data_IF_748742028739
#
_entry.id   IF_748742028739
#
_cell.length_a   1.000
_cell.length_b   1.000
_cell.length_c   1.000
_cell.angle_alpha   90.00
_cell.angle_beta   90.00
_cell.angle_gamma   90.00
#
_symmetry.space_group_name_H-M   'P 1'
#
loop_
_entity.id
_entity.type
_entity.pdbx_description
1 polymer ?
#
# COMPACT_ATOMS: atom_id res chain seq x y z
N UNK A 1 16.68 6.23 -16.00
CA UNK A 1 15.45 5.51 -16.83
C UNK A 1 14.78 6.45 -17.90
N UNK A 2 14.68 5.56 -18.70
CA UNK A 2 14.16 6.61 -19.81
C UNK A 2 12.89 6.62 -19.59
N UNK A 3 12.19 7.66 -20.49
CA UNK A 3 11.32 8.50 -20.32
C UNK A 3 10.02 7.50 -20.51
N UNK A 4 10.05 6.28 -21.40
CA UNK A 4 9.20 4.89 -21.54
C UNK A 4 9.21 4.65 -20.32
N UNK A 5 9.96 3.90 -19.04
CA UNK A 5 9.77 3.60 -18.37
C UNK A 5 8.23 4.15 -17.15
N UNK A 6 8.79 5.46 -17.18
CA UNK A 6 7.96 6.44 -16.48
C UNK A 6 6.39 5.96 -16.49
N UNK A 7 6.07 6.35 -17.93
CA UNK A 7 5.01 5.94 -18.91
C UNK A 7 4.46 4.19 -18.50
N UNK A 8 4.78 3.91 -18.64
CA UNK A 8 4.53 2.03 -18.00
C UNK A 8 4.61 2.26 -16.79
N UNK A 9 5.27 2.83 -15.54
CA UNK A 9 4.80 2.21 -14.22
C UNK A 9 3.43 3.90 -13.50
N UNK A 10 3.18 4.50 -14.67
CA UNK A 10 1.44 5.44 -14.50
C UNK A 10 0.79 4.14 -15.01
N UNK A 11 1.01 3.78 -16.20
CA UNK A 11 -0.17 3.16 -16.53
C UNK A 11 -0.69 1.76 -15.98
N UNK A 12 0.82 1.31 -15.38
CA UNK A 12 0.97 -0.01 -14.48
C UNK A 12 -0.07 0.66 -13.36
N UNK A 13 0.26 1.44 -12.83
CA UNK A 13 -0.19 2.15 -11.60
C UNK A 13 -2.23 2.03 -11.57
N UNK A 14 -2.33 2.83 -12.58
CA UNK A 14 -3.58 2.82 -13.07
C UNK A 14 -4.35 1.50 -13.29
N UNK A 15 -3.67 0.75 -14.18
CA UNK A 15 -4.41 -0.56 -14.26
C UNK A 15 -4.39 -0.97 -12.91
N UNK A 16 -3.56 -0.97 -12.12
CA UNK A 16 -3.66 -1.95 -10.66
C UNK A 16 -5.01 -1.25 -9.79
N UNK A 17 -5.33 -0.06 -10.07
CA UNK A 17 -6.13 0.93 -9.29
C UNK A 17 -7.57 0.49 -9.59
N UNK A 18 -7.79 0.61 -11.04
CA UNK A 18 -8.74 0.21 -11.58
C UNK A 18 -9.23 -1.22 -12.37
N UNK A 19 -8.28 -2.21 -11.98
CA UNK A 19 -8.83 -3.70 -12.57
C UNK A 19 -8.44 -4.15 -10.78
N UNK A 20 -7.22 -4.10 -10.77
CA UNK A 20 -7.08 -5.33 -9.32
C UNK A 20 -7.76 -5.17 -8.02
N UNK A 21 -7.89 -3.76 -7.72
CA UNK A 21 -8.03 -3.52 -6.28
C UNK A 21 -10.11 -4.10 -6.60
N UNK A 22 -10.75 -3.26 -7.60
CA UNK A 22 -11.99 -3.43 -7.82
C UNK A 22 -12.26 -5.45 -7.52
N UNK A 23 -11.77 -6.10 -8.61
CA UNK A 23 -11.26 -7.60 -9.17
C UNK A 23 -10.65 -8.19 -7.20
N UNK A 24 -10.01 -7.36 -6.86
CA UNK A 24 -9.86 -8.23 -5.13
C UNK A 24 -10.70 -8.04 -4.08
N UNK A 25 -11.12 -7.00 -4.38
CA UNK A 25 -12.76 -6.73 -3.37
C UNK A 25 -13.74 -7.62 -3.55
N UNK A 26 -14.25 -7.89 -5.12
CA UNK A 26 -14.85 -8.38 -5.47
C UNK A 26 -14.54 -10.13 -5.38
N UNK A 27 -13.51 -10.74 -5.19
CA UNK A 27 -13.40 -12.16 -3.96
C UNK A 27 -13.18 -12.23 -2.94
N UNK A 28 -13.65 -10.96 -2.25
CA UNK A 28 -13.99 -10.77 -0.83
C UNK A 28 -12.08 -11.39 -0.07
N UNK A 29 -11.52 -10.49 -0.60
CA UNK A 29 -9.72 -10.06 -0.15
C UNK A 29 -10.10 -8.58 0.92
N UNK A 30 -10.45 -8.80 2.28
CA UNK A 30 -10.23 -7.58 2.86
C UNK A 30 -9.16 -6.82 2.55
N UNK A 31 -9.70 -5.10 2.51
CA UNK A 31 -8.87 -4.24 3.06
C UNK A 31 -8.20 -4.22 3.56
N UNK A 32 -6.88 -3.15 4.01
CA UNK A 32 -6.00 -2.67 5.08
C UNK A 32 -7.33 -2.43 6.25
N UNK A 33 -7.93 -2.21 6.33
CA UNK A 33 -9.42 -1.10 7.28
C UNK A 33 -9.73 -2.80 7.76
N UNK A 34 -10.39 -3.52 7.02
CA UNK A 34 -10.89 -4.03 7.68
C UNK A 34 -10.32 -5.41 8.32
N UNK A 35 -8.42 -5.57 8.10
CA UNK A 35 -7.71 -5.98 8.52
C UNK A 35 -7.82 -5.63 9.84
N UNK A 36 -7.53 -4.61 10.05
CA UNK A 36 -7.40 -3.72 11.23
C UNK A 36 -8.51 -3.58 12.62
N UNK A 37 -9.79 -3.59 11.66
CA UNK A 37 -10.70 -3.81 12.14
C UNK A 37 -11.09 -4.90 13.25
N UNK A 38 -11.04 -6.44 11.90
CA UNK A 38 -10.71 -7.26 12.69
C UNK A 38 -9.75 -7.45 13.87
N UNK A 39 -8.52 -7.19 13.81
CA UNK A 39 -7.26 -7.26 15.04
C UNK A 39 -7.52 -6.44 16.42
N UNK A 40 -8.30 -5.27 15.93
CA UNK A 40 -7.76 -4.24 16.84
C UNK A 40 -9.35 -3.58 17.60
N UNK A 41 -10.41 -4.48 17.02
CA UNK A 41 -12.17 -3.41 17.16
C UNK A 41 -12.40 -2.14 15.99
N UNK A 42 -13.65 -1.84 16.08
CA UNK A 42 -13.92 -0.68 15.39
C UNK A 42 -13.76 0.63 16.60
N UNK A 43 -12.99 1.70 15.96
CA UNK A 43 -12.39 2.92 16.37
C UNK A 43 -11.85 2.68 17.55
N UNK A 44 -10.31 1.61 17.17
CA UNK A 44 -9.48 1.32 18.02
C UNK A 44 -8.37 2.13 18.02
N UNK A 45 -7.64 3.31 19.17
CA UNK A 45 -6.44 3.91 18.93
C UNK A 45 -5.74 3.34 18.27
N UNK A 46 -5.38 1.62 19.24
CA UNK A 46 -4.11 1.14 18.64
C UNK A 46 -4.11 0.82 17.53
N UNK A 47 -4.79 0.53 16.34
CA UNK A 47 -5.17 0.47 14.91
C UNK A 47 -4.20 1.38 14.39
N UNK A 48 -4.57 3.25 14.84
CA UNK A 48 -4.33 4.23 14.36
C UNK A 48 -2.36 4.18 14.39
N UNK A 49 -2.04 4.01 15.82
CA UNK A 49 -0.60 3.64 16.33
C UNK A 49 0.07 2.44 15.48
N UNK A 50 -0.34 1.49 15.56
CA UNK A 50 -0.08 0.47 14.35
C UNK A 50 0.52 0.44 13.12
N UNK A 51 -0.78 1.83 12.35
CA UNK A 51 -0.83 1.95 11.22
C UNK A 51 0.52 3.18 10.69
N UNK A 52 0.81 3.76 11.81
CA UNK A 52 1.50 4.71 11.88
C UNK A 52 2.85 4.12 11.65
N UNK A 53 3.02 3.19 12.74
CA UNK A 53 4.23 2.14 12.85
C UNK A 53 4.44 1.64 11.40
N UNK A 54 3.44 1.19 10.73
CA UNK A 54 3.73 0.25 9.59
C UNK A 54 4.24 1.58 8.49
N UNK A 55 3.52 2.59 8.49
CA UNK A 55 3.87 3.68 7.62
C UNK A 55 5.41 4.34 7.41
N UNK A 56 5.76 4.23 9.10
CA UNK A 56 7.53 4.49 8.99
C UNK A 56 8.42 3.42 8.27
N UNK A 57 8.09 2.19 8.87
CA UNK A 57 8.76 1.33 8.38
C UNK A 57 8.84 1.11 6.86
N UNK A 58 7.39 1.37 6.30
CA UNK A 58 7.62 1.29 4.74
C UNK A 58 8.43 2.57 4.21
N UNK A 59 8.38 3.42 4.76
CA UNK A 59 9.28 4.73 4.37
C UNK A 59 10.76 4.69 5.00
N UNK A 60 10.94 3.66 6.05
CA UNK A 60 12.25 3.76 6.06
C UNK A 60 13.34 2.62 5.14
N UNK A 61 12.25 1.46 4.87
CA UNK A 61 12.90 0.32 4.14
C UNK A 61 13.20 1.40 2.61
N UNK A 62 11.98 2.19 2.13
CA UNK A 62 12.04 2.79 1.04
C UNK A 62 13.40 3.94 0.43
N UNK A 63 13.42 4.65 1.97
CA UNK A 63 14.63 5.48 1.73
C UNK A 63 15.94 4.75 1.69
N UNK A 64 15.66 3.62 2.45
CA UNK A 64 17.66 2.96 2.72
C UNK A 64 17.24 2.17 0.92
N UNK A 65 16.16 1.97 0.32
CA UNK A 65 16.70 1.13 -0.83
C UNK A 65 16.60 2.14 -1.75
N UNK A 66 16.20 3.32 -1.94
CA UNK A 66 16.63 4.61 -2.78
C UNK A 66 18.50 4.44 -2.84
N UNK A 67 18.51 5.14 -1.39
CA UNK A 67 19.65 4.80 -1.15
C UNK A 67 20.91 3.84 -1.52
N UNK A 68 20.23 2.78 -1.45
CA UNK A 68 21.48 1.47 -1.76
C UNK A 68 21.69 1.58 -3.61
N UNK A 69 20.65 2.23 -4.51
CA UNK A 69 20.83 1.99 -5.55
C UNK A 69 21.19 3.59 -6.36
N UNK A 70 21.71 4.17 -5.29
CA UNK A 70 21.89 6.15 -5.87
C UNK A 70 23.60 5.61 -5.83
#
# INVERSE_FOLDING_TARGET
>A
MSKQNYWLIFFAGVAVTLIILPLLSALGVPTFDDVLVLIFGEDSILAIVFSLVIIIILLFWMFKSANRNA
#
